data_IF_674964794136
#
_entry.id   IF_674964794136
#
_cell.length_a   1.000
_cell.length_b   1.000
_cell.length_c   1.000
_cell.angle_alpha   90.00
_cell.angle_beta   90.00
_cell.angle_gamma   90.00
#
_symmetry.space_group_name_H-M   'P 1'
#
loop_
_entity.id
_entity.type
_entity.pdbx_description
1 polymer ?
#
# COMPACT_ATOMS: atom_id res chain seq x y z
N UNK A 1 3.46 -11.37 -9.26
CA UNK A 1 2.86 -10.20 -8.69
C UNK A 1 3.87 -8.67 -9.29
N UNK A 2 3.00 -7.52 -9.32
CA UNK A 2 3.51 -6.40 -9.77
C UNK A 2 3.60 -5.61 -8.59
N UNK A 3 4.45 -4.90 -7.46
CA UNK A 3 4.11 -4.14 -6.25
C UNK A 3 4.77 -2.64 -6.55
N UNK A 4 4.86 -2.65 -8.04
CA UNK A 4 5.76 -1.29 -8.03
C UNK A 4 4.96 0.21 -7.97
N UNK A 5 3.90 -0.01 -8.00
CA UNK A 5 3.14 1.36 -7.48
C UNK A 5 1.67 0.80 -6.89
N UNK A 6 1.92 0.74 -5.39
CA UNK A 6 0.91 -0.04 -4.31
C UNK A 6 -0.07 1.37 -3.98
N UNK A 7 -1.22 2.04 -4.21
CA UNK A 7 -1.97 2.76 -3.25
C UNK A 7 -2.39 2.42 -1.95
N UNK A 8 -2.10 3.09 -1.05
CA UNK A 8 -3.37 2.42 0.52
C UNK A 8 -4.05 4.02 0.21
N UNK A 9 -5.32 3.52 0.83
CA UNK A 9 -6.12 4.67 0.88
C UNK A 9 -6.22 5.29 2.32
N UNK A 10 -7.17 5.93 1.94
CA UNK A 10 -7.11 7.25 3.39
C UNK A 10 -8.36 8.13 2.80
N UNK A 11 -9.63 7.78 3.54
CA UNK A 11 -10.82 8.30 2.80
C UNK A 11 -10.74 10.01 3.73
N UNK A 12 -10.00 9.98 4.58
CA UNK A 12 -9.87 11.40 4.84
C UNK A 12 -9.36 12.53 3.73
N UNK A 13 -8.24 11.99 2.91
CA UNK A 13 -7.45 12.95 2.31
C UNK A 13 -8.45 12.56 0.82
N UNK A 14 -9.50 12.07 0.55
CA UNK A 14 -10.40 11.78 -0.74
C UNK A 14 -11.84 12.54 -0.20
N UNK A 15 -12.01 12.92 0.76
CA UNK A 15 -13.51 13.27 1.43
C UNK A 15 -13.15 15.03 2.05
N UNK A 16 -12.21 15.32 2.31
CA UNK A 16 -11.34 16.62 2.20
C UNK A 16 -11.18 17.33 0.90
N UNK A 17 -12.55 18.05 1.35
CA UNK A 17 -12.71 19.38 0.41
C UNK A 17 -12.09 19.99 -0.42
N UNK A 18 -10.79 20.55 0.67
CA UNK A 18 -9.48 21.15 0.49
C UNK A 18 -8.44 20.73 -0.72
N UNK A 19 -8.75 19.33 -0.58
CA UNK A 19 -7.92 18.26 -2.02
C UNK A 19 -8.52 17.89 -3.16
N UNK A 20 -9.79 17.33 -2.59
CA UNK A 20 -10.13 16.69 -3.61
C UNK A 20 -11.79 16.95 -4.53
N UNK A 21 -12.40 18.16 -3.68
CA UNK A 21 -13.86 18.45 -4.46
C UNK A 21 -14.77 17.71 -4.06
N UNK A 22 -15.71 17.13 -4.61
CA UNK A 22 -16.72 16.24 -4.85
C UNK A 22 -16.45 14.35 -5.09
N UNK A 23 -15.08 14.28 -5.71
CA UNK A 23 -14.74 13.18 -5.59
C UNK A 23 -14.94 11.98 -4.44
N UNK A 24 -15.77 11.01 -5.30
CA UNK A 24 -15.71 9.48 -3.90
C UNK A 24 -14.15 8.81 -4.20
N UNK A 25 -14.36 7.89 -2.96
CA UNK A 25 -12.94 7.05 -2.91
C UNK A 25 -12.71 6.04 -4.20
N UNK A 26 -14.20 5.73 -4.81
CA UNK A 26 -14.30 4.93 -6.20
C UNK A 26 -13.57 5.52 -7.26
N UNK A 27 -14.21 6.55 -7.68
CA UNK A 27 -13.50 7.52 -8.86
C UNK A 27 -11.66 8.04 -8.27
N UNK A 28 -11.58 8.24 -6.95
CA UNK A 28 -10.04 8.06 -6.65
C UNK A 28 -8.84 6.75 -6.97
N UNK A 29 -9.79 5.76 -6.78
CA UNK A 29 -9.15 4.52 -7.09
C UNK A 29 -8.81 3.96 -8.36
N UNK A 30 -10.01 4.26 -8.45
CA UNK A 30 -10.27 4.22 -10.42
C UNK A 30 -9.38 4.98 -11.00
N UNK A 31 -8.68 6.16 -10.70
CA UNK A 31 -7.73 7.26 -11.68
C UNK A 31 -6.80 6.97 -11.22
N UNK A 32 -6.40 6.09 -9.55
CA UNK A 32 -5.14 5.96 -9.71
C UNK A 32 -4.38 4.25 -10.14
N UNK A 33 -5.25 3.47 -10.77
CA UNK A 33 -5.28 2.15 -11.42
C UNK A 33 -4.98 2.92 -12.80
N UNK A 34 -5.70 3.58 -13.42
CA UNK A 34 -5.40 4.22 -14.86
C UNK A 34 -4.78 5.03 -15.23
N UNK A 35 -3.53 5.83 -13.78
CA UNK A 35 -2.46 6.25 -13.53
C UNK A 35 -1.49 5.28 -13.59
N UNK A 36 -1.91 3.50 -13.46
CA UNK A 36 -0.67 2.50 -13.74
C UNK A 36 -0.16 2.44 -11.96
N UNK A 37 -1.19 2.49 -11.09
CA UNK A 37 -0.88 1.57 -9.83
C UNK A 37 -1.48 0.15 -9.54
N UNK A 38 -0.68 -0.68 -9.35
CA UNK A 38 -0.31 -1.78 -9.13
C UNK A 38 -1.32 -2.91 -8.92
N UNK A 39 -1.50 -2.65 -7.30
CA UNK A 39 -1.70 -2.86 -6.36
C UNK A 39 -3.11 -2.09 -5.33
N UNK A 40 -3.72 -1.84 -4.89
CA UNK A 40 -4.53 -1.36 -3.56
C UNK A 40 -4.72 -1.72 -2.44
N UNK A 41 -4.59 -0.96 -1.55
CA UNK A 41 -4.91 -1.39 -0.06
C UNK A 41 -6.02 -0.49 0.10
N UNK A 42 -7.42 -1.13 0.84
CA UNK A 42 -8.38 -0.36 1.66
C UNK A 42 -7.85 -0.31 3.21
N UNK A 43 -8.12 1.12 3.30
CA UNK A 43 -7.57 1.20 5.02
C UNK A 43 -8.58 2.25 5.79
N UNK A 44 -9.95 1.55 6.15
CA UNK A 44 -10.20 2.05 7.01
C UNK A 44 -10.51 2.04 8.65
N UNK A 45 -10.43 3.30 9.83
CA UNK A 45 -10.06 3.02 10.84
C UNK A 45 -10.92 3.47 11.52
N UNK A 46 -12.51 3.84 10.95
CA UNK A 46 -13.50 4.57 11.71
C UNK A 46 -14.94 3.80 11.15
N UNK A 47 -14.85 3.12 10.12
CA UNK A 47 -16.01 2.78 9.71
C UNK A 47 -16.53 1.69 10.25
N UNK A 48 -17.93 1.61 10.36
CA UNK A 48 -19.23 0.27 10.64
C UNK A 48 -18.32 -1.04 10.31
N UNK A 49 -18.76 -2.20 10.83
CA UNK A 49 -18.47 -3.94 9.53
C UNK A 49 -18.94 -3.33 8.78
N UNK A 50 -19.92 -2.93 9.39
CA UNK A 50 -21.32 -2.63 7.76
C UNK A 50 -20.99 -1.73 6.41
N UNK A 51 -20.16 -0.77 6.74
CA UNK A 51 -19.94 0.27 5.96
C UNK A 51 -18.71 -0.06 5.12
N UNK A 52 -18.13 -0.27 6.47
CA UNK A 52 -16.55 -1.29 5.92
C UNK A 52 -16.69 -2.22 4.46
N UNK A 53 -17.74 -3.06 5.16
CA UNK A 53 -17.59 -4.37 3.73
C UNK A 53 -18.48 -4.05 2.80
N UNK A 54 -19.52 -3.01 2.66
CA UNK A 54 -20.19 -2.03 1.42
C UNK A 54 -19.06 -1.66 0.52
N UNK A 55 -18.04 -1.06 1.18
CA UNK A 55 -17.18 -0.13 0.61
C UNK A 55 -16.10 -0.92 -0.28
N UNK A 56 -15.61 -2.03 0.40
CA UNK A 56 -15.00 -2.81 0.33
C UNK A 56 -15.50 -3.70 -1.06
N UNK A 57 -16.60 -4.42 -1.37
CA UNK A 57 -17.13 -4.50 -2.22
C UNK A 57 -17.20 -3.74 -3.44
N UNK A 58 -17.46 -2.45 -3.47
CA UNK A 58 -17.48 -1.48 -4.53
C UNK A 58 -16.50 -0.87 -4.92
N UNK A 59 -14.91 -0.81 -4.06
CA UNK A 59 -13.67 -1.12 -4.16
C UNK A 59 -13.50 -2.26 -5.16
N UNK A 60 -13.52 -3.90 -4.43
CA UNK A 60 -13.57 -4.89 -5.44
C UNK A 60 -14.00 -4.89 -6.74
N UNK A 61 -14.98 -4.70 -6.48
CA UNK A 61 -15.89 -4.52 -8.34
C UNK A 61 -14.81 -3.96 -9.26
N UNK A 62 -14.24 -2.35 -8.90
CA UNK A 62 -13.16 -1.70 -9.36
C UNK A 62 -12.35 -2.44 -9.77
N UNK A 63 -11.29 -2.81 -8.78
CA UNK A 63 -9.96 -3.78 -9.34
C UNK A 63 -10.28 -5.22 -9.34
N UNK A 64 -11.16 -5.68 -9.64
CA UNK A 64 -11.58 -6.84 -10.67
C UNK A 64 -11.87 -6.21 -12.29
N UNK A 65 -12.03 -5.59 -12.45
CA UNK A 65 -12.65 -4.95 -13.59
C UNK A 65 -11.16 -4.43 -14.69
N UNK A 66 -9.82 -3.63 -13.49
CA UNK A 66 -8.88 -3.58 -13.94
C UNK A 66 -7.99 -5.02 -14.00
N UNK A 67 -7.92 -5.86 -13.32
CA UNK A 67 -7.47 -7.30 -12.49
C UNK A 67 -5.97 -6.97 -11.96
N UNK A 68 -6.60 -5.68 -10.89
CA UNK A 68 -5.83 -5.48 -9.94
C UNK A 68 -5.68 -5.21 -8.47
N UNK A 69 -4.75 -6.53 -7.23
CA UNK A 69 -4.99 -7.07 -6.67
C UNK A 69 -5.67 -5.71 -5.14
N UNK A 70 -7.18 -6.12 -4.69
CA UNK A 70 -7.31 -5.49 -3.87
C UNK A 70 -6.66 -5.96 -2.15
N UNK A 71 -6.23 -5.36 -1.58
CA UNK A 71 -5.87 -6.27 -0.03
C UNK A 71 -6.53 -5.08 1.15
N UNK A 72 -7.38 -5.45 2.22
CA UNK A 72 -7.68 -5.14 2.54
C UNK A 72 -6.74 -5.04 4.16
N UNK A 73 -6.42 -3.75 4.47
CA UNK A 73 -5.88 -3.45 5.94
C UNK A 73 -6.55 -4.23 7.10
N UNK A 74 -5.75 -4.70 8.18
CA UNK A 74 -6.07 -5.52 9.49
C UNK A 74 -7.49 -6.43 9.60
N UNK A 75 -8.10 -6.02 8.73
CA UNK A 75 -9.36 -6.37 9.08
C UNK A 75 -9.56 -7.79 8.07
N UNK A 76 -8.94 -9.15 8.83
CA UNK A 76 -9.05 -9.96 7.97
C UNK A 76 -10.50 -10.41 7.61
N UNK A 77 -11.30 -10.43 8.60
CA UNK A 77 -13.13 -10.80 8.55
C UNK A 77 -13.53 -10.20 7.25
N UNK A 78 -13.29 -8.99 7.00
CA UNK A 78 -13.81 -8.19 6.00
C UNK A 78 -12.85 -8.84 4.54
N UNK A 79 -11.78 -8.80 4.48
CA UNK A 79 -10.97 -9.40 3.50
C UNK A 79 -11.72 -10.58 3.15
N UNK A 80 -11.95 -11.77 4.01
CA UNK A 80 -12.78 -13.29 3.84
C UNK A 80 -14.22 -13.07 3.23
N UNK A 81 -14.59 -12.02 3.76
CA UNK A 81 -16.24 -11.83 3.39
C UNK A 81 -16.58 -11.08 2.33
N UNK A 82 -15.99 -10.61 2.00
CA UNK A 82 -15.12 -9.78 0.82
C UNK A 82 -14.60 -10.89 -1.00
N UNK A 83 -14.22 -11.64 -0.40
CA UNK A 83 -12.61 -12.74 -1.10
C UNK A 83 -12.24 -11.51 -1.89
N UNK A 84 -11.21 -10.36 -0.68
CA UNK A 84 -9.91 -9.86 -0.93
C UNK A 84 -9.21 -10.54 -1.90
N UNK A 85 -8.27 -9.70 -2.70
CA UNK A 85 -6.92 -10.63 -3.12
C UNK A 85 -5.76 -10.98 -1.91
N UNK A 86 -6.05 -10.36 -0.69
CA UNK A 86 -5.38 -10.34 0.61
C UNK A 86 -5.34 -9.46 1.33
N UNK A 87 -5.01 -9.68 2.56
CA UNK A 87 -4.38 -8.80 4.05
C UNK A 87 -3.27 -8.27 4.11
N UNK A 88 -3.17 -6.70 4.83
CA UNK A 88 -2.01 -6.22 5.16
C UNK A 88 -2.01 -6.14 6.70
N UNK A 89 -1.50 -6.39 7.75
CA UNK A 89 -1.40 -6.34 8.93
C UNK A 89 0.17 -5.43 9.66
N UNK A 90 -0.60 -4.72 10.71
CA UNK A 90 0.36 -4.14 11.75
C UNK A 90 0.92 -4.82 12.98
N UNK A 91 2.33 -4.58 13.43
CA UNK A 91 3.01 -5.17 14.73
C UNK A 91 1.88 -5.22 15.90
N UNK A 92 0.87 -4.53 15.64
CA UNK A 92 -0.47 -4.64 17.25
C UNK A 92 -1.72 -5.16 16.60
N UNK A 93 -1.38 -6.08 15.39
CA UNK A 93 -2.50 -6.55 14.88
C UNK A 93 -2.57 -8.66 15.50
N UNK A 94 -3.62 -8.78 14.66
CA UNK A 94 -3.41 -10.39 14.75
C UNK A 94 -2.61 -10.81 14.38
N UNK A 95 -1.48 -11.77 15.00
CA UNK A 95 -0.05 -12.56 14.30
C UNK A 95 0.00 -13.08 13.36
N UNK A 96 1.13 -12.82 12.15
CA UNK A 96 0.83 -13.39 11.06
C UNK A 96 0.59 -14.75 10.85
N UNK A 97 1.21 -15.56 11.56
CA UNK A 97 1.02 -17.11 11.65
C UNK A 97 -0.18 -17.39 11.99
N UNK A 98 -1.18 -16.34 12.94
CA UNK A 98 -2.32 -16.65 13.13
C UNK A 98 -3.77 -16.45 11.69
N UNK A 99 -2.96 -15.22 11.10
CA UNK A 99 -3.85 -14.61 10.19
C UNK A 99 -3.65 -15.84 8.47
N UNK A 100 -2.50 -15.76 8.61
CA UNK A 100 -2.40 -17.13 7.72
C UNK A 100 -2.77 -18.35 8.00
N UNK A 101 -3.09 -18.97 8.73
CA UNK A 101 -3.93 -20.13 9.41
C UNK A 101 -5.17 -19.69 9.11
N UNK A 102 -6.25 -18.46 9.05
CA UNK A 102 -7.36 -18.34 8.60
C UNK A 102 -7.81 -17.85 7.17
N UNK A 103 -6.43 -17.26 6.20
CA UNK A 103 -7.05 -17.10 5.19
C UNK A 103 -6.30 -18.04 4.33
N UNK A 104 -5.74 -18.94 4.69
CA UNK A 104 -4.87 -19.99 3.67
C UNK A 104 -4.14 -19.87 3.11
N UNK A 105 -3.49 -20.60 1.64
CA UNK A 105 -2.16 -20.07 1.46
C UNK A 105 -2.61 -19.43 -0.26
N UNK A 106 -3.73 -18.97 -0.36
CA UNK A 106 -4.59 -18.47 -2.27
C UNK A 106 -4.71 -16.87 -1.53
N UNK A 107 -4.49 -16.46 -0.46
CA UNK A 107 -4.71 -15.06 -0.10
C UNK A 107 -3.68 -14.44 -0.04
N UNK A 108 -3.28 -13.26 0.01
CA UNK A 108 -1.94 -12.50 -0.08
C UNK A 108 -1.85 -12.11 1.61
N UNK A 109 -0.51 -12.28 2.41
CA UNK A 109 -0.41 -11.72 3.25
C UNK A 109 0.50 -10.80 3.38
N UNK A 110 0.54 -9.70 3.42
CA UNK A 110 1.17 -8.50 3.61
C UNK A 110 1.55 -8.11 5.56
N UNK A 111 2.90 -7.95 5.96
CA UNK A 111 3.33 -7.72 7.14
C UNK A 111 4.00 -6.21 6.84
N UNK A 112 3.37 -5.25 8.05
CA UNK A 112 4.16 -4.14 8.40
C UNK A 112 5.39 -4.33 9.15
N UNK A 113 6.48 -4.03 8.94
CA UNK A 113 7.57 -3.88 9.56
C UNK A 113 9.31 -2.80 9.57
N UNK A 114 9.33 -2.32 10.71
CA UNK A 114 10.62 -1.90 10.74
C UNK A 114 11.80 -1.80 11.37
N UNK A 115 11.98 -3.48 11.73
CA UNK A 115 13.11 -3.71 12.18
C UNK A 115 13.20 -5.12 11.61
N UNK A 116 15.06 -5.45 11.49
CA UNK A 116 15.25 -6.75 10.87
C UNK A 116 14.40 -8.36 11.47
N UNK A 117 14.35 -8.03 12.68
CA UNK A 117 13.90 -9.61 13.47
C UNK A 117 12.17 -9.42 12.98
N UNK A 118 11.72 -8.36 12.66
CA UNK A 118 10.03 -8.44 12.63
C UNK A 118 9.92 -8.82 11.19
N UNK A 119 10.88 -8.36 10.28
CA UNK A 119 11.08 -8.93 9.00
C UNK A 119 11.56 -10.08 8.73
N UNK A 120 12.29 -10.72 9.84
CA UNK A 120 12.74 -12.37 9.86
C UNK A 120 11.07 -13.51 10.72
N UNK A 121 10.76 -12.86 11.32
CA UNK A 121 9.64 -13.40 11.92
C UNK A 121 8.36 -13.18 10.94
N UNK A 122 7.81 -12.38 9.94
CA UNK A 122 7.16 -12.38 9.25
C UNK A 122 7.21 -13.29 7.77
N UNK A 123 8.69 -13.35 7.61
CA UNK A 123 8.73 -14.49 6.39
C UNK A 123 8.62 -16.12 6.90
N UNK A 124 9.16 -16.47 8.09
CA UNK A 124 8.87 -17.34 9.00
C UNK A 124 7.70 -17.90 9.43
N UNK A 125 6.67 -16.56 9.39
CA UNK A 125 5.01 -16.71 9.45
C UNK A 125 4.64 -17.19 8.06
N UNK A 126 4.71 -16.97 7.13
CA UNK A 126 4.69 -17.09 5.59
C UNK A 126 3.92 -15.84 4.96
N UNK A 127 4.37 -14.97 5.23
CA UNK A 127 3.90 -13.84 4.75
C UNK A 127 4.75 -13.36 3.35
N UNK A 128 3.93 -12.93 2.24
CA UNK A 128 4.15 -12.59 0.91
C UNK A 128 4.63 -11.82 0.30
N UNK A 129 4.62 -11.07 1.35
CA UNK A 129 5.82 -9.36 0.89
C UNK A 129 5.57 -8.65 2.36
N UNK A 130 6.37 -8.00 2.38
CA UNK A 130 6.79 -6.49 3.68
C UNK A 130 6.26 -4.98 3.08
N UNK A 131 5.95 -4.47 4.06
CA UNK A 131 5.53 -3.06 4.27
C UNK A 131 6.56 -2.28 4.92
N UNK A 132 7.72 -1.76 4.29
CA UNK A 132 8.96 -1.09 5.62
C UNK A 132 8.58 -0.01 5.25
N UNK A 133 8.58 0.50 6.54
CA UNK A 133 8.78 2.22 6.92
C UNK A 133 8.62 2.56 8.33
N UNK A 134 8.02 3.41 8.53
CA UNK A 134 8.08 5.15 7.52
C UNK A 134 9.50 5.34 7.35
N UNK A 135 9.40 5.76 6.25
CA UNK A 135 10.94 6.02 5.52
C UNK A 135 11.08 7.40 5.43
N UNK A 136 10.17 7.98 5.59
CA UNK A 136 10.02 9.93 5.90
C UNK A 136 8.95 10.27 6.87
N UNK A 137 9.18 11.52 7.16
CA UNK A 137 8.37 11.66 8.07
C UNK A 137 6.40 12.18 7.45
N UNK A 138 5.53 11.23 7.99
CA UNK A 138 3.98 11.74 7.18
C UNK A 138 3.34 11.98 8.37
N UNK A 139 2.22 12.90 7.95
CA UNK A 139 1.11 13.03 8.29
C UNK A 139 -0.24 12.35 8.26
N UNK A 140 -0.03 10.72 7.80
CA UNK A 140 -1.09 9.64 8.07
C UNK A 140 -0.87 9.02 8.92
N UNK A 141 0.41 8.33 9.31
CA UNK A 141 0.73 8.00 10.37
C UNK A 141 1.74 8.33 11.10
N UNK A 142 1.25 8.84 12.30
CA UNK A 142 2.05 9.86 13.73
C UNK A 142 2.71 9.13 14.66
N UNK A 143 2.46 7.99 14.41
CA UNK A 143 2.92 6.83 15.92
C UNK A 143 3.95 5.34 14.72
N UNK A 144 4.48 5.83 13.38
CA UNK A 144 5.14 4.88 13.05
C UNK A 144 6.89 5.34 13.29
N UNK A 145 7.31 4.34 13.52
CA UNK A 145 8.99 4.10 13.91
C UNK A 145 9.45 4.86 12.73
N UNK A 146 10.78 5.42 12.14
CA UNK A 146 11.41 5.94 11.14
C UNK A 146 12.57 4.61 11.12
N UNK A 147 12.74 3.95 9.74
CA UNK A 147 13.32 3.36 8.85
C UNK A 147 14.09 3.64 8.32
N UNK A 148 16.19 3.67 8.52
CA UNK A 148 16.90 4.52 8.00
C UNK A 148 16.81 4.07 6.46
N UNK A 149 18.09 4.04 5.75
CA UNK A 149 17.78 3.45 4.35
C UNK A 149 18.90 2.76 4.70
N UNK A 150 20.05 2.19 5.72
CA UNK A 150 20.80 1.70 5.85
C UNK A 150 20.02 0.08 6.84
N UNK A 151 19.24 0.57 7.74
CA UNK A 151 17.98 -0.30 8.18
C UNK A 151 16.89 -1.03 6.69
N UNK A 152 16.45 -0.62 6.40
CA UNK A 152 16.35 -0.88 4.82
C UNK A 152 17.13 -2.21 4.06
N UNK A 153 18.51 -1.46 3.80
CA UNK A 153 19.49 -2.69 3.25
C UNK A 153 19.73 -3.90 4.55
N UNK A 154 19.78 -3.61 5.30
CA UNK A 154 19.69 -4.85 6.85
C UNK A 154 18.53 -5.76 6.52
N UNK A 155 17.21 -5.03 6.04
CA UNK A 155 16.20 -5.80 6.08
C UNK A 155 16.06 -6.61 4.93
N UNK A 156 16.50 -5.65 3.73
CA UNK A 156 16.32 -6.31 2.45
C UNK A 156 17.51 -7.61 2.54
N UNK A 157 18.73 -8.16 3.03
CA UNK A 157 19.73 -8.76 2.83
C UNK A 157 18.76 -9.62 3.98
N UNK A 158 18.41 -9.56 4.72
CA UNK A 158 17.88 -10.92 6.01
C UNK A 158 16.67 -11.38 5.24
N UNK A 159 16.25 -10.93 4.13
CA UNK A 159 14.52 -11.90 3.68
C UNK A 159 15.22 -11.52 2.67
N UNK A 160 14.01 -12.97 1.42
CA UNK A 160 14.01 -12.81 0.14
C UNK A 160 12.41 -12.51 -0.19
N UNK A 161 11.84 -12.07 0.78
CA UNK A 161 10.05 -11.54 0.50
C UNK A 161 10.62 -10.29 -0.50
N UNK A 162 9.46 -9.90 -1.08
CA UNK A 162 9.15 -8.64 -2.11
C UNK A 162 9.04 -7.38 -0.96
N UNK A 163 9.62 -6.84 -1.17
CA UNK A 163 9.17 -5.36 -0.19
C UNK A 163 9.04 -4.22 -1.02
N UNK A 164 7.91 -3.66 -0.12
CA UNK A 164 7.51 -2.08 -0.69
C UNK A 164 7.74 -1.40 0.56
N UNK A 165 8.74 0.02 0.27
CA UNK A 165 8.69 1.07 1.41
C UNK A 165 6.99 2.04 1.39
N UNK A 166 6.75 2.58 2.59
CA UNK A 166 5.85 3.37 2.35
C UNK A 166 6.78 4.49 3.89
N UNK A 167 5.70 5.58 3.83
CA UNK A 167 5.65 6.21 4.87
C UNK A 167 6.57 7.72 4.37
N UNK A 168 5.72 8.74 4.19
CA UNK A 168 6.19 10.12 3.66
C UNK A 168 7.15 10.32 2.06
N UNK A 169 6.20 9.14 1.09
CA UNK A 169 6.97 8.91 0.18
C UNK A 169 6.43 9.61 -0.81
N UNK A 170 7.05 10.65 -1.35
CA UNK A 170 6.51 11.47 -2.68
C UNK A 170 7.77 11.15 -4.07
N UNK A 171 7.25 12.76 -5.07
CA UNK A 171 8.09 12.86 -6.19
C UNK A 171 8.99 13.16 -6.43
N UNK A 172 9.47 13.65 -5.44
CA UNK A 172 10.66 14.28 -5.03
C UNK A 172 12.21 13.28 -4.00
N UNK A 173 11.45 12.48 -3.80
CA UNK A 173 12.66 11.14 -2.82
C UNK A 173 11.90 10.00 -3.39
N UNK A 174 11.23 9.91 -4.18
CA UNK A 174 10.63 8.38 -4.78
C UNK A 174 11.95 7.55 -5.34
N UNK A 175 12.97 8.76 -6.21
CA UNK A 175 14.39 8.19 -6.43
C UNK A 175 15.22 7.75 -5.72
N UNK A 176 15.11 8.32 -4.49
CA UNK A 176 16.22 7.28 -3.84
C UNK A 176 15.84 5.47 -3.50
N UNK A 177 14.70 5.05 -4.18
CA UNK A 177 15.02 3.66 -4.10
C UNK A 177 15.22 3.16 -4.92
N UNK A 178 15.39 3.48 -6.16
CA UNK A 178 15.94 3.23 -7.48
C UNK A 178 16.30 1.83 -7.69
N UNK A 179 17.55 1.81 -6.75
CA UNK A 179 18.62 1.35 -6.36
C UNK A 179 19.00 0.16 -4.85
N UNK A 180 17.49 0.52 -4.05
CA UNK A 180 18.00 0.36 -2.85
C UNK A 180 17.38 -1.68 -2.81
N UNK A 181 17.18 -2.04 -4.32
CA UNK A 181 16.87 -3.65 -4.05
C UNK A 181 15.51 -3.85 -3.60
N UNK A 182 14.38 -2.93 -3.62
CA UNK A 182 12.99 -3.00 -3.09
C UNK A 182 12.64 -3.26 -4.68
N UNK A 183 10.87 -3.60 -4.39
CA UNK A 183 10.03 -3.94 -5.37
C UNK A 183 9.20 -3.55 -5.19
N UNK A 184 8.59 -2.18 -5.00
CA UNK A 184 7.89 -1.35 -5.11
C UNK A 184 7.15 0.13 -4.06
N UNK A 185 6.49 0.72 -4.58
CA UNK A 185 6.52 2.31 -3.71
C UNK A 185 5.26 2.12 -2.78
N UNK A 186 4.76 2.20 -1.56
CA UNK A 186 3.41 2.41 -1.29
C UNK A 186 3.02 3.96 -0.70
N UNK A 187 1.90 4.33 -1.09
CA UNK A 187 1.91 5.82 -1.11
C UNK A 187 0.80 5.71 -0.87
N UNK A 188 0.10 7.00 0.26
CA UNK A 188 -0.92 7.52 0.38
C UNK A 188 -1.07 8.86 -0.57
N UNK A 189 -1.16 10.26 0.45
CA UNK A 189 -0.73 11.54 -0.22
C UNK A 189 -0.46 11.53 -1.24
N UNK A 190 0.79 11.15 -1.53
CA UNK A 190 1.31 11.55 -2.80
C UNK A 190 0.50 11.64 -4.12
N UNK A 191 -0.63 10.49 -4.29
CA UNK A 191 -1.31 10.15 -5.21
C UNK A 191 -2.97 10.96 -4.54
N UNK A 192 -3.16 10.76 -3.50
CA UNK A 192 -4.93 10.97 -3.02
C UNK A 192 -4.84 12.53 -2.56
N UNK A 193 -4.20 13.10 -2.30
CA UNK A 193 -4.18 14.60 -2.06
C UNK A 193 -3.58 15.35 -3.20
N UNK A 194 -3.32 14.71 -4.58
CA UNK A 194 -2.88 15.69 -5.53
C UNK A 194 -4.46 16.03 -6.43
N UNK A 195 -4.59 16.90 -7.77
CA UNK A 195 -5.73 17.70 -7.73
C UNK A 195 -5.94 16.80 -9.24
N UNK A 196 -4.84 15.91 -9.42
CA UNK A 196 -5.05 15.09 -10.43
C UNK A 196 -4.23 13.92 -9.97
N UNK A 197 -4.76 12.68 -9.61
CA UNK A 197 -4.45 11.63 -9.50
C UNK A 197 -4.19 10.43 -10.29
N UNK A 198 -5.06 10.41 -11.31
CA UNK A 198 -3.93 10.01 -12.66
C UNK A 198 -2.47 10.14 -12.87
N UNK A 199 -2.29 11.92 -13.14
CA UNK A 199 -0.62 12.10 -13.74
C UNK A 199 -0.05 12.02 -12.43
N UNK A 200 -0.81 12.15 -10.70
CA UNK A 200 0.61 11.90 -9.92
C UNK A 200 0.88 10.55 -9.98
N UNK A 201 -0.13 9.00 -10.08
CA UNK A 201 0.29 8.04 -10.18
C UNK A 201 1.57 7.96 -11.69
N UNK A 202 1.00 8.28 -12.54
CA UNK A 202 2.12 7.97 -14.16
C UNK A 202 3.47 8.68 -13.39
N UNK A 203 3.28 10.01 -12.81
CA UNK A 203 4.66 10.58 -12.48
C UNK A 203 5.71 9.44 -11.31
N UNK A 204 4.97 8.85 -10.24
CA UNK A 204 5.56 8.49 -9.36
C UNK A 204 5.96 6.77 -10.19
N UNK A 205 5.39 6.01 -10.95
CA UNK A 205 5.57 5.29 -11.62
C UNK A 205 6.68 5.24 -12.36
N UNK A 206 6.69 6.08 -13.29
CA UNK A 206 7.73 6.62 -14.35
C UNK A 206 9.13 7.01 -13.22
N UNK A 207 9.01 7.55 -12.32
CA UNK A 207 10.11 7.78 -11.43
C UNK A 207 10.73 6.81 -10.81
N UNK A 208 9.86 5.44 -10.42
CA UNK A 208 10.66 4.54 -9.78
C UNK A 208 11.14 3.18 -10.60
N UNK A 209 10.33 3.82 -12.00
CA UNK A 209 10.94 2.35 -13.29
C UNK A 209 12.40 2.85 -13.88
N UNK A 210 12.18 4.23 -13.59
CA UNK A 210 13.37 4.99 -14.14
C UNK A 210 13.56 5.31 -15.86
N UNK A 211 11.56 5.30 -15.93
CA UNK A 211 11.62 5.67 -17.45
C UNK A 211 11.16 7.86 -17.13
N UNK A 212 12.32 8.00 -18.18
CA UNK A 212 11.80 9.48 -17.86
C UNK A 212 10.15 9.61 -18.58
N UNK A 213 9.70 10.69 -17.95
CA UNK A 213 8.17 10.83 -18.65
C UNK A 213 8.39 11.36 -19.47
N UNK A 214 7.88 11.42 -20.47
CA UNK A 214 7.70 11.76 -21.90
C UNK A 214 7.17 13.25 -22.01
N UNK A 215 7.07 13.99 -20.88
CA UNK A 215 6.52 15.34 -20.55
C UNK A 215 7.56 16.22 -20.62
N UNK A 216 8.20 16.16 -21.83
CA UNK A 216 9.15 17.51 -21.65
C UNK A 216 8.73 18.37 -22.92
N UNK A 217 8.33 19.49 -23.47
CA UNK A 217 8.01 20.70 -24.29
C UNK A 217 6.55 20.74 -23.92
#
# INVERSE_FOLDING_TARGET
MDYSLYLVTDRYLVTDRRFMGKQTLAEAVEQAITGGCTMVQLREKELSSLDFYWQAIKIKQITDSYHIPLIINDRVDIAMAVQADGVHIGQHDIPAAAVRKMIGKDMLLGVSVSTVEQAIKAQQDDADYLGVGAMFPTGTKTDADFVSMEKLKEIRTAVSLPIVVIGGINKDNAHCFKTAGIDGLAVVSAILAKPNIKVAAEELKAIFSGKESKNGF
#
